data_IF_983210545774
#
_entry.id   IF_983210545774
#
_cell.length_a   1.000
_cell.length_b   1.000
_cell.length_c   1.000
_cell.angle_alpha   90.00
_cell.angle_beta   90.00
_cell.angle_gamma   90.00
#
_symmetry.space_group_name_H-M   'P 1'
#
loop_
_entity.id
_entity.type
_entity.pdbx_description
1 polymer ?
#
# COMPACT_ATOMS: atom_id res chain seq x y z
N UNK A 1 53.65 -42.40 -14.60
CA UNK A 1 55.15 -42.32 -14.58
C UNK A 1 54.86 -40.80 -15.97
N UNK A 2 55.51 -39.89 -15.24
CA UNK A 2 56.61 -38.56 -15.88
C UNK A 2 56.10 -38.04 -16.93
N UNK A 3 55.85 -36.49 -17.15
CA UNK A 3 56.95 -35.69 -16.79
C UNK A 3 56.32 -34.33 -16.26
N UNK A 4 56.96 -33.72 -15.17
CA UNK A 4 56.68 -32.24 -14.99
C UNK A 4 57.82 -31.61 -15.80
N UNK A 5 57.80 -30.23 -16.84
CA UNK A 5 58.70 -29.27 -17.02
C UNK A 5 57.94 -28.32 -16.26
N UNK A 6 59.25 -27.62 -15.52
CA UNK A 6 59.69 -26.46 -15.05
C UNK A 6 60.24 -25.57 -15.66
N UNK A 7 60.04 -24.15 -15.36
CA UNK A 7 61.06 -23.32 -15.88
C UNK A 7 60.77 -21.93 -16.52
N UNK A 8 60.91 -20.39 -16.00
CA UNK A 8 60.35 -19.26 -16.56
C UNK A 8 60.25 -18.14 -15.61
N UNK A 9 61.27 -17.86 -15.01
CA UNK A 9 61.33 -16.98 -13.81
C UNK A 9 61.30 -16.14 -14.64
N UNK A 10 60.71 -14.53 -14.20
CA UNK A 10 60.70 -13.30 -14.53
C UNK A 10 60.33 -12.17 -13.71
N UNK A 11 61.43 -12.24 -12.34
CA UNK A 11 61.27 -11.48 -11.50
C UNK A 11 60.75 -9.89 -11.92
N UNK A 12 59.61 -8.89 -11.35
CA UNK A 12 59.69 -7.73 -11.68
C UNK A 12 59.15 -7.45 -10.24
N UNK A 13 59.85 -6.72 -9.48
CA UNK A 13 59.70 -6.21 -8.06
C UNK A 13 58.68 -5.16 -8.30
N UNK A 14 57.53 -4.91 -7.55
CA UNK A 14 56.72 -3.99 -7.62
C UNK A 14 56.45 -3.98 -5.64
N UNK A 15 56.57 -2.74 -5.25
CA UNK A 15 56.73 -2.69 -3.70
C UNK A 15 55.40 -1.97 -3.68
N UNK A 16 54.92 -2.74 -1.90
CA UNK A 16 54.10 -2.38 -1.01
C UNK A 16 54.25 -1.08 -1.13
N UNK A 17 52.86 -0.76 -1.24
CA UNK A 17 52.58 1.08 -0.85
C UNK A 17 50.98 0.96 -1.07
N UNK A 18 50.33 1.27 -0.25
CA UNK A 18 48.83 1.46 -0.23
C UNK A 18 47.54 0.64 0.03
N UNK A 19 47.05 -0.13 1.07
CA UNK A 19 46.08 -0.30 1.05
C UNK A 19 45.10 1.16 1.17
N UNK A 20 44.59 1.56 0.66
CA UNK A 20 43.55 2.20 0.73
C UNK A 20 41.91 1.15 0.30
N UNK A 21 41.90 1.09 1.76
CA UNK A 21 40.31 0.25 1.90
C UNK A 21 39.03 1.42 1.59
N UNK A 22 38.77 2.04 -0.29
CA UNK A 22 37.49 2.35 0.24
C UNK A 22 36.72 1.67 0.56
N UNK A 23 35.97 2.19 2.22
CA UNK A 23 34.87 2.16 2.38
C UNK A 23 33.53 2.77 1.26
N UNK A 24 33.45 1.25 1.20
CA UNK A 24 31.81 1.80 0.40
C UNK A 24 30.79 1.97 1.61
N UNK A 25 29.87 3.59 0.68
CA UNK A 25 29.18 4.54 2.00
C UNK A 25 28.03 2.73 2.36
N UNK A 26 27.92 2.90 3.58
CA UNK A 26 27.36 1.96 4.01
C UNK A 26 25.56 2.35 4.00
N UNK A 27 24.95 1.85 2.97
CA UNK A 27 23.47 2.43 3.06
C UNK A 27 22.66 2.45 4.44
N UNK A 28 22.46 3.29 4.89
CA UNK A 28 21.48 3.54 6.13
C UNK A 28 20.50 2.59 5.54
N UNK A 29 19.68 1.52 6.66
CA UNK A 29 18.49 1.04 6.30
C UNK A 29 17.55 2.12 6.23
N UNK A 30 16.52 2.62 5.21
CA UNK A 30 15.67 3.53 4.93
C UNK A 30 14.75 2.72 5.73
N UNK A 31 14.81 3.61 7.14
CA UNK A 31 13.26 3.78 8.10
C UNK A 31 12.31 3.76 7.43
N UNK A 32 11.75 1.95 7.11
CA UNK A 32 10.09 1.98 6.63
C UNK A 32 9.20 2.89 7.59
N UNK A 33 8.26 3.63 7.19
CA UNK A 33 7.54 4.03 7.82
C UNK A 33 6.61 3.57 8.58
N UNK A 34 6.47 3.08 9.90
CA UNK A 34 5.70 2.33 10.60
C UNK A 34 4.31 3.33 10.76
N UNK A 35 3.41 3.62 9.25
CA UNK A 35 2.46 4.14 9.60
C UNK A 35 1.29 3.59 10.31
N UNK A 36 0.50 4.48 10.79
CA UNK A 36 -0.40 3.63 11.84
C UNK A 36 -1.48 2.43 10.83
N UNK A 37 -2.05 2.00 11.65
CA UNK A 37 -2.99 1.34 10.14
C UNK A 37 -4.02 2.07 9.99
N UNK A 38 -4.73 2.48 9.14
CA UNK A 38 -5.29 3.22 8.51
C UNK A 38 -6.79 2.43 8.64
N UNK A 39 -7.66 3.22 9.39
CA UNK A 39 -9.11 2.68 9.70
C UNK A 39 -9.56 1.92 8.68
N UNK A 40 -10.27 0.52 8.83
CA UNK A 40 -10.96 0.37 7.99
C UNK A 40 -12.26 0.34 7.79
N UNK A 41 -12.77 1.22 7.48
CA UNK A 41 -13.89 2.28 6.79
C UNK A 41 -14.42 2.08 5.82
N UNK A 42 -15.68 2.58 5.13
CA UNK A 42 -16.28 2.73 3.89
C UNK A 42 -15.83 4.22 3.78
N UNK A 43 -15.05 4.23 2.19
CA UNK A 43 -15.04 5.39 1.36
C UNK A 43 -15.28 5.56 0.17
N UNK A 44 -15.46 7.09 -0.78
CA UNK A 44 -15.97 6.57 -1.76
C UNK A 44 -14.82 7.73 -2.62
N UNK A 45 -14.16 7.15 -3.71
CA UNK A 45 -13.23 7.96 -4.65
C UNK A 45 -14.24 7.79 -6.15
N UNK A 46 -13.79 9.03 -6.74
CA UNK A 46 -14.07 9.50 -7.75
C UNK A 46 -13.22 9.67 -8.86
N UNK A 47 -13.30 9.68 -10.01
CA UNK A 47 -12.14 10.06 -11.36
C UNK A 47 -12.69 10.43 -12.07
N UNK A 48 -12.53 11.19 -13.16
CA UNK A 48 -12.69 11.54 -14.74
C UNK A 48 -12.04 10.40 -15.48
N UNK A 49 -12.08 9.65 -16.47
CA UNK A 49 -11.63 8.88 -17.36
C UNK A 49 -11.98 9.42 -18.79
N UNK A 50 -11.60 9.90 -19.69
CA UNK A 50 -12.34 11.22 -20.98
C UNK A 50 -13.93 10.74 -20.60
N UNK A 51 -14.61 10.20 -21.18
CA UNK A 51 -16.20 11.01 -21.58
C UNK A 51 -16.35 10.39 -20.26
N UNK A 52 -16.03 9.24 -18.95
CA UNK A 52 -16.68 8.55 -17.84
C UNK A 52 -16.68 8.67 -16.26
N UNK A 53 -17.02 8.66 -15.99
CA UNK A 53 -16.87 9.52 -14.37
C UNK A 53 -16.93 7.85 -13.61
N UNK A 54 -15.72 7.42 -12.89
CA UNK A 54 -15.81 5.77 -12.64
C UNK A 54 -15.68 6.33 -10.98
N UNK A 55 -16.71 6.01 -10.01
CA UNK A 55 -16.42 6.20 -8.99
C UNK A 55 -16.54 4.78 -8.12
N UNK A 56 -15.62 4.61 -6.86
CA UNK A 56 -15.26 3.35 -6.01
C UNK A 56 -15.88 3.63 -4.74
N UNK A 57 -16.63 2.84 -4.27
CA UNK A 57 -17.08 2.45 -3.07
C UNK A 57 -16.51 1.72 -2.37
N UNK A 58 -15.39 1.82 -1.63
CA UNK A 58 -14.24 0.87 -0.80
C UNK A 58 -14.74 0.75 0.57
N UNK A 59 -14.22 -0.64 0.41
CA UNK A 59 -14.01 -0.51 2.19
C UNK A 59 -12.33 -2.25 1.91
N UNK A 60 -11.54 -1.38 2.70
CA UNK A 60 -10.03 -2.61 2.70
C UNK A 60 -9.66 -3.15 3.94
N UNK A 61 -9.49 -4.13 4.30
CA UNK A 61 -8.85 -4.49 5.33
C UNK A 61 -7.16 -5.20 5.37
N UNK A 62 -6.67 -4.87 6.18
CA UNK A 62 -5.42 -5.18 6.13
C UNK A 62 -4.84 -5.81 7.44
N UNK A 63 -3.84 -6.52 7.60
CA UNK A 63 -3.19 -7.13 8.81
C UNK A 63 -2.12 -6.11 9.13
N UNK A 64 -1.40 -5.98 10.39
CA UNK A 64 -0.63 -5.18 11.19
C UNK A 64 0.85 -6.00 9.96
N UNK A 65 0.63 -6.80 9.40
CA UNK A 65 1.74 -7.30 8.64
C UNK A 65 1.97 -6.34 7.04
N UNK A 66 1.00 -5.86 6.95
CA UNK A 66 0.57 -4.48 5.95
C UNK A 66 0.26 -5.67 4.46
N UNK A 67 -0.32 -6.76 5.08
CA UNK A 67 -1.02 -7.76 3.95
C UNK A 67 -2.71 -7.65 3.61
N UNK A 68 -2.47 -8.00 2.59
CA UNK A 68 -4.46 -7.67 2.61
C UNK A 68 -4.94 -9.02 2.71
N UNK A 69 -6.19 -8.67 3.59
CA UNK A 69 -6.90 -9.74 4.34
C UNK A 69 -7.80 -9.70 3.33
N UNK A 70 -8.97 -8.65 3.15
CA UNK A 70 -9.70 -8.47 2.28
C UNK A 70 -9.64 -7.17 1.28
N UNK A 71 -10.64 -6.77 0.38
CA UNK A 71 -11.18 -5.85 0.05
C UNK A 71 -12.50 -6.06 -0.61
N UNK A 72 -13.46 -5.03 -0.49
CA UNK A 72 -14.74 -4.77 -1.29
C UNK A 72 -14.81 -3.36 -2.27
N UNK A 73 -15.02 -3.48 -3.42
CA UNK A 73 -14.97 -2.47 -4.24
C UNK A 73 -16.39 -2.25 -5.03
N UNK A 74 -17.12 -1.06 -4.97
CA UNK A 74 -18.56 -0.96 -5.41
C UNK A 74 -17.95 0.01 -7.06
N UNK A 75 -18.06 -0.51 -7.49
CA UNK A 75 -17.97 0.23 -9.24
C UNK A 75 -18.68 0.76 -9.97
N UNK A 76 -18.83 2.42 -10.14
CA UNK A 76 -20.03 2.85 -11.05
C UNK A 76 -19.22 3.48 -11.91
N UNK A 77 -19.31 3.22 -13.33
CA UNK A 77 -19.06 3.85 -13.74
C UNK A 77 -20.40 4.69 -14.95
N UNK A 78 -19.71 5.49 -15.62
CA UNK A 78 -21.18 6.34 -15.79
C UNK A 78 -20.55 7.46 -16.95
N UNK A 79 -21.44 7.16 -18.21
CA UNK A 79 -21.32 8.31 -19.09
C UNK A 79 -21.36 7.31 -20.71
N UNK A 80 -20.56 7.33 -21.48
CA UNK A 80 -19.98 6.65 -22.67
C UNK A 80 -20.70 5.33 -22.63
N UNK A 81 -20.12 4.02 -21.00
CA UNK A 81 -20.50 2.71 -20.82
C UNK A 81 -20.92 3.15 -19.59
N UNK A 82 -21.94 2.46 -19.30
CA UNK A 82 -22.77 2.30 -18.24
C UNK A 82 -22.73 0.84 -17.64
N UNK A 83 -21.94 0.88 -16.54
CA UNK A 83 -21.66 -0.25 -15.48
C UNK A 83 -21.48 -0.13 -14.19
N UNK A 84 -21.75 -1.09 -13.54
CA UNK A 84 -21.87 -1.31 -12.05
C UNK A 84 -21.58 -2.50 -12.07
N UNK A 85 -20.50 -2.58 -10.84
CA UNK A 85 -19.53 -4.03 -10.64
C UNK A 85 -19.24 -4.27 -9.24
N UNK A 86 -19.48 -4.95 -8.47
CA UNK A 86 -19.24 -5.46 -7.68
C UNK A 86 -17.57 -6.27 -7.40
N UNK A 87 -16.92 -6.06 -6.55
CA UNK A 87 -15.61 -7.22 -6.45
C UNK A 87 -15.10 -7.21 -5.23
N UNK A 88 -14.69 -8.86 -4.93
CA UNK A 88 -14.56 -8.77 -3.58
C UNK A 88 -12.92 -9.04 -3.93
N UNK A 89 -12.19 -8.78 -3.25
CA UNK A 89 -10.68 -8.89 -3.57
C UNK A 89 -10.00 -9.75 -2.23
N UNK A 90 -9.25 -10.64 -2.22
CA UNK A 90 -8.62 -11.78 -2.03
C UNK A 90 -7.47 -11.93 -1.82
N UNK A 91 -6.98 -13.00 -0.91
CA UNK A 91 -5.28 -13.57 -0.97
C UNK A 91 -5.30 -14.36 -2.19
N UNK A 92 -3.99 -14.63 -2.21
CA UNK A 92 -3.94 -15.76 -3.66
C UNK A 92 -4.29 -17.20 -2.66
N UNK A 93 -3.94 -18.28 -3.97
CA UNK A 93 -4.05 -19.72 -3.12
C UNK A 93 -5.69 -19.95 -2.69
N UNK A 94 -6.42 -19.13 -3.82
CA UNK A 94 -7.98 -19.83 -3.61
C UNK A 94 -8.62 -20.64 -4.59
N UNK A 95 -9.71 -21.36 -4.58
CA UNK A 95 -10.07 -22.36 -5.13
C UNK A 95 -10.99 -21.60 -5.95
N UNK A 96 -10.63 -21.60 -7.34
CA UNK A 96 -11.04 -20.54 -8.84
C UNK A 96 -12.63 -20.94 -8.97
N UNK A 97 -12.59 -22.49 -9.28
CA UNK A 97 -14.18 -22.71 -9.22
C UNK A 97 -14.90 -22.35 -8.37
N UNK A 98 -14.81 -22.36 -7.06
CA UNK A 98 -15.47 -22.22 -5.96
C UNK A 98 -15.90 -20.57 -5.86
N UNK A 99 -15.37 -20.11 -6.14
CA UNK A 99 -16.10 -18.28 -6.56
C UNK A 99 -15.41 -17.43 -4.84
N UNK A 100 -15.95 -16.14 -4.67
CA UNK A 100 -16.13 -15.58 -3.57
C UNK A 100 -17.54 -15.75 -2.92
N UNK A 101 -17.83 -16.18 -1.76
CA UNK A 101 -19.32 -15.80 -1.47
C UNK A 101 -19.80 -14.18 -0.79
N UNK A 102 -20.46 -13.60 -1.10
CA UNK A 102 -21.16 -12.20 -0.63
C UNK A 102 -22.41 -12.46 0.35
N UNK A 103 -21.99 -12.49 1.40
CA UNK A 103 -23.62 -12.43 2.33
C UNK A 103 -23.35 -11.43 3.16
N UNK A 104 -24.75 -10.90 3.19
CA UNK A 104 -25.37 -9.95 4.52
C UNK A 104 -26.26 -10.37 5.02
N UNK A 105 -25.70 -10.11 6.36
CA UNK A 105 -26.15 -10.59 7.75
C UNK A 105 -27.03 -11.89 7.43
N UNK A 106 -28.18 -12.53 7.39
CA UNK A 106 -29.07 -13.87 7.48
C UNK A 106 -29.30 -13.98 5.64
N UNK A 107 -28.80 -13.07 4.40
CA UNK A 107 -29.52 -13.37 3.41
C UNK A 107 -29.03 -14.54 3.11
N UNK A 108 -29.48 -14.75 1.88
CA UNK A 108 -28.82 -15.67 0.92
C UNK A 108 -27.60 -15.25 -0.02
N UNK A 109 -26.37 -16.14 0.10
CA UNK A 109 -25.15 -15.38 -0.52
C UNK A 109 -25.18 -15.34 -1.76
N UNK A 110 -24.57 -14.68 -2.41
CA UNK A 110 -24.14 -14.14 -3.85
C UNK A 110 -22.97 -14.45 -4.28
N UNK A 111 -22.67 -15.05 -5.30
CA UNK A 111 -21.09 -15.56 -5.37
C UNK A 111 -21.05 -15.44 -6.54
N UNK A 112 -19.70 -14.60 -6.61
CA UNK A 112 -18.63 -13.73 -7.44
C UNK A 112 -17.64 -14.70 -8.13
N UNK A 113 -17.47 -14.62 -9.38
CA UNK A 113 -16.71 -15.55 -10.05
C UNK A 113 -15.66 -14.26 -10.37
N UNK A 114 -14.10 -15.35 -9.85
CA UNK A 114 -13.22 -14.97 -10.43
C UNK A 114 -12.53 -14.37 -12.26
N UNK A 115 -12.38 -13.14 -11.93
CA UNK A 115 -12.17 -12.57 -13.26
C UNK A 115 -10.53 -12.43 -13.20
N UNK A 116 -9.84 -12.09 -12.47
CA UNK A 116 -8.41 -11.82 -12.48
C UNK A 116 -7.76 -12.68 -10.86
N UNK A 117 -6.54 -13.24 -11.38
CA UNK A 117 -5.39 -13.46 -10.25
C UNK A 117 -4.17 -12.77 -10.59
N UNK A 118 -3.98 -12.12 -9.96
CA UNK A 118 -2.88 -11.71 -9.86
C UNK A 118 -1.66 -12.22 -8.65
N UNK A 119 -0.11 -11.85 -9.03
CA UNK A 119 0.82 -12.42 -7.66
C UNK A 119 0.56 -12.02 -6.24
N UNK A 120 -0.44 -11.10 -6.10
CA UNK A 120 -0.57 -10.45 -4.40
C UNK A 120 -1.98 -10.77 -4.61
N UNK A 121 -2.68 -10.81 -5.35
CA UNK A 121 -4.35 -10.99 -5.08
C UNK A 121 -5.00 -11.53 -6.10
N UNK A 122 -6.54 -11.90 -5.62
CA UNK A 122 -7.71 -12.57 -6.64
C UNK A 122 -8.81 -11.70 -6.42
N UNK A 123 -9.16 -10.74 -7.66
CA UNK A 123 -10.60 -10.25 -7.60
C UNK A 123 -11.66 -11.25 -8.61
N UNK A 124 -12.37 -11.39 -7.44
CA UNK A 124 -13.57 -12.40 -8.20
C UNK A 124 -14.92 -10.71 -8.39
N UNK A 125 -16.09 -10.93 -9.22
CA UNK A 125 -16.42 -10.22 -9.43
C UNK A 125 -18.24 -10.73 -10.02
N UNK A 126 -18.96 -9.28 -10.18
CA UNK A 126 -20.29 -10.02 -10.57
C UNK A 126 -20.93 -8.33 -10.88
N UNK A 127 -22.22 -8.33 -11.44
CA UNK A 127 -23.12 -7.09 -11.94
C UNK A 127 -23.22 -6.64 -10.00
N UNK A 128 -23.15 -5.41 -10.14
CA UNK A 128 -23.59 -4.92 -8.92
C UNK A 128 -25.54 -4.66 -8.89
N UNK A 129 -26.00 -5.34 -8.44
CA UNK A 129 -27.55 -4.67 -8.60
C UNK A 129 -28.39 -3.94 -7.46
N UNK A 130 -29.30 -3.11 -7.64
CA UNK A 130 -29.77 -2.31 -6.74
C UNK A 130 -30.32 -3.10 -6.05
N UNK A 131 -30.70 -3.92 -6.07
CA UNK A 131 -30.93 -5.10 -4.89
C UNK A 131 -29.78 -5.47 -3.94
N UNK A 132 -29.14 -5.78 -4.19
CA UNK A 132 -27.96 -5.89 -3.51
C UNK A 132 -27.37 -4.59 -2.81
N UNK A 133 -27.35 -3.61 -3.45
CA UNK A 133 -26.83 -2.09 -3.08
C UNK A 133 -28.26 -1.52 -1.50
N UNK A 134 -29.64 -1.96 -2.01
CA UNK A 134 -30.51 -1.86 -0.94
C UNK A 134 -30.09 -2.81 0.04
N UNK A 135 -29.78 -4.06 -0.08
CA UNK A 135 -29.13 -5.12 1.20
C UNK A 135 -28.46 -4.49 2.54
N UNK A 136 -27.16 -4.06 1.22
CA UNK A 136 -26.01 -3.69 2.02
C UNK A 136 -26.28 -1.93 2.60
N UNK A 137 -27.50 -1.15 2.13
CA UNK A 137 -27.52 0.24 2.71
C UNK A 137 -28.25 -0.45 4.25
N UNK A 138 -29.15 -1.48 3.97
CA UNK A 138 -30.02 -1.66 5.49
C UNK A 138 -29.28 -3.01 6.35
N UNK A 139 -28.25 -3.28 5.96
CA UNK A 139 -28.00 -4.68 6.97
C UNK A 139 -26.47 -3.52 7.81
N UNK A 140 -26.53 -4.90 8.52
CA UNK A 140 -25.58 -5.14 9.48
C UNK A 140 -23.71 -5.09 9.35
N UNK A 141 -23.67 -6.44 8.52
CA UNK A 141 -22.43 -6.98 8.17
C UNK A 141 -22.26 -7.73 6.96
N UNK A 142 -21.63 -7.24 6.13
CA UNK A 142 -21.13 -8.31 4.74
C UNK A 142 -19.97 -9.25 5.20
N UNK A 143 -20.21 -10.89 5.13
CA UNK A 143 -19.38 -12.10 5.43
C UNK A 143 -18.52 -11.82 3.74
N UNK A 144 -17.48 -11.77 3.90
CA UNK A 144 -17.18 -12.13 2.61
C UNK A 144 -16.32 -13.51 2.74
N UNK A 145 -16.55 -14.54 1.94
CA UNK A 145 -16.21 -16.00 1.67
C UNK A 145 -15.47 -16.71 1.16
N UNK A 146 -13.87 -16.39 1.21
CA UNK A 146 -13.23 -17.26 -0.32
C UNK A 146 -13.03 -18.71 0.33
N UNK A 147 -12.51 -20.26 -0.38
CA UNK A 147 -12.17 -21.09 -0.54
C UNK A 147 -10.62 -21.22 -0.70
N UNK A 148 -10.00 -21.54 0.30
CA UNK A 148 -8.58 -21.89 0.05
C UNK A 148 -7.94 -23.06 -0.52
N UNK A 149 -6.58 -23.10 -1.29
CA UNK A 149 -6.42 -24.73 -1.52
C UNK A 149 -6.40 -25.46 -1.13
N UNK A 150 -6.60 -25.48 0.37
CA UNK A 150 -7.18 -26.87 1.24
C UNK A 150 -8.31 -27.36 1.09
N UNK A 151 -9.41 -26.96 0.81
CA UNK A 151 -11.00 -26.64 0.42
C UNK A 151 -11.41 -26.16 1.85
N UNK A 152 -10.95 -25.21 2.31
CA UNK A 152 -11.17 -24.56 3.82
C UNK A 152 -12.29 -23.34 3.55
N UNK A 153 -13.05 -22.91 4.11
CA UNK A 153 -14.11 -21.62 4.00
C UNK A 153 -12.94 -20.91 4.83
N UNK A 154 -13.09 -19.48 4.30
CA UNK A 154 -12.59 -18.42 5.28
C UNK A 154 -13.38 -17.51 5.02
N UNK A 155 -14.12 -17.35 6.00
CA UNK A 155 -14.75 -16.23 6.76
C UNK A 155 -14.55 -15.24 7.19
N UNK A 156 -14.84 -13.92 6.07
CA UNK A 156 -14.23 -12.66 6.30
C UNK A 156 -15.29 -11.49 6.77
N UNK A 157 -15.77 -11.05 8.36
CA UNK A 157 -17.21 -10.15 8.60
C UNK A 157 -16.58 -8.90 8.00
N UNK A 158 -17.08 -7.91 7.37
CA UNK A 158 -16.81 -6.52 7.17
C UNK A 158 -18.13 -6.10 7.86
N UNK A 159 -18.15 -4.42 8.38
CA UNK A 159 -19.32 -4.01 9.07
C UNK A 159 -19.96 -3.10 7.48
N UNK A 160 -20.95 -3.35 7.76
CA UNK A 160 -21.62 -1.98 6.63
C UNK A 160 -22.01 -0.79 7.67
N UNK A 161 -21.45 -0.50 8.56
CA UNK A 161 -21.74 0.96 9.52
C UNK A 161 -20.90 1.88 8.21
N UNK A 162 -21.86 3.02 7.96
CA UNK A 162 -20.94 3.85 7.32
C UNK A 162 -21.45 3.50 5.47
N UNK A 163 -21.43 2.58 5.20
CA UNK A 163 -21.50 2.38 4.23
C UNK A 163 -22.70 3.27 3.32
N UNK A 164 -23.76 3.66 4.04
CA UNK A 164 -24.82 4.06 3.11
C UNK A 164 -24.12 5.55 2.51
N UNK A 165 -23.33 5.93 4.06
CA UNK A 165 -22.98 7.68 3.99
C UNK A 165 -21.82 7.61 2.90
N UNK A 166 -21.33 6.69 2.53
CA UNK A 166 -20.13 6.62 1.36
C UNK A 166 -20.69 6.10 0.18
N UNK A 167 -21.28 5.51 0.27
CA UNK A 167 -22.05 5.21 -1.58
C UNK A 167 -23.17 6.44 -1.71
N UNK A 168 -24.27 6.67 -1.02
CA UNK A 168 -24.65 7.93 -1.55
C UNK A 168 -23.80 9.62 -1.16
N UNK A 169 -23.21 9.69 0.06
CA UNK A 169 -22.55 10.73 0.04
C UNK A 169 -21.33 11.37 -1.16
N UNK A 170 -21.28 12.38 -0.92
CA UNK A 170 -19.73 12.59 -1.86
C UNK A 170 -18.20 12.23 -1.71
N UNK A 171 -17.98 12.03 -2.60
CA UNK A 171 -16.44 11.32 -2.90
C UNK A 171 -15.67 12.12 -1.83
N UNK A 172 -15.06 11.17 -1.11
CA UNK A 172 -13.86 11.39 -0.04
C UNK A 172 -12.74 11.86 -0.65
N UNK A 173 -11.74 12.99 -0.32
CA UNK A 173 -10.70 13.51 -0.82
C UNK A 173 -9.68 12.38 0.13
N UNK A 174 -8.80 11.60 -0.82
CA UNK A 174 -8.34 10.34 -0.54
C UNK A 174 -7.33 10.31 1.25
N UNK A 175 -7.92 9.54 1.44
CA UNK A 175 -7.41 9.35 3.25
C UNK A 175 -5.82 9.64 3.31
N UNK A 176 -5.81 9.08 1.97
CA UNK A 176 -4.40 9.26 1.92
C UNK A 176 -3.19 10.22 1.80
N UNK A 177 -3.99 11.00 0.58
CA UNK A 177 -3.34 11.93 0.52
C UNK A 177 -3.98 13.82 1.96
N UNK A 178 -4.80 13.18 2.60
CA UNK A 178 -4.91 13.97 3.62
C UNK A 178 -3.89 13.49 4.84
N UNK A 179 -3.47 12.23 4.67
CA UNK A 179 -2.65 12.02 5.96
C UNK A 179 -1.15 12.46 5.19
N UNK A 180 -0.72 12.02 3.60
CA UNK A 180 0.35 12.40 2.79
C UNK A 180 0.56 13.91 3.52
N UNK A 181 -0.21 14.83 3.18
CA UNK A 181 -0.44 16.17 3.28
C UNK A 181 -0.32 17.04 4.76
N UNK A 182 -0.55 15.79 5.53
CA UNK A 182 -0.11 16.26 6.96
C UNK A 182 1.29 16.06 7.53
N UNK A 183 1.69 14.47 6.76
CA UNK A 183 3.51 13.91 6.66
C UNK A 183 4.17 14.87 5.97
N UNK A 184 4.14 15.28 5.08
CA UNK A 184 4.62 16.20 4.28
C UNK A 184 4.86 17.56 5.37
N UNK A 185 3.74 18.37 5.65
CA UNK A 185 4.17 19.49 6.57
C UNK A 185 4.70 19.40 7.81
N UNK A 186 4.45 17.86 8.17
CA UNK A 186 5.38 17.74 9.97
C UNK A 186 6.74 17.93 9.68
N UNK A 187 7.28 16.80 8.58
CA UNK A 187 8.40 16.77 7.64
C UNK A 187 8.85 17.57 7.42
N UNK A 188 8.37 19.19 6.45
CA UNK A 188 8.87 20.41 6.15
C UNK A 188 8.92 21.47 7.87
N UNK A 189 8.31 21.49 8.45
CA UNK A 189 8.51 21.81 10.15
C UNK A 189 10.02 21.38 10.54
N UNK A 190 9.89 19.85 10.91
CA UNK A 190 11.04 19.65 11.42
C UNK A 190 12.47 20.00 10.47
N UNK A 191 12.80 19.90 9.46
CA UNK A 191 13.91 20.05 8.86
C UNK A 191 13.94 21.78 9.03
N UNK A 192 12.75 22.46 8.58
CA UNK A 192 13.35 23.61 9.00
C UNK A 192 13.49 24.54 10.60
N UNK A 193 13.42 23.79 11.63
CA UNK A 193 13.82 23.81 13.00
C UNK A 193 15.29 23.06 12.99
N UNK A 194 16.20 22.16 12.35
CA UNK A 194 17.16 21.70 12.03
C UNK A 194 17.74 22.44 11.08
N UNK A 195 17.38 23.09 10.79
CA UNK A 195 18.51 24.18 9.76
C UNK A 195 18.29 25.22 10.68
N UNK A 196 17.56 25.38 11.18
CA UNK A 196 17.44 27.18 12.34
C UNK A 196 18.24 26.89 13.66
N UNK A 197 18.62 25.59 13.82
CA UNK A 197 20.01 25.31 15.25
C UNK A 197 20.91 24.87 14.30
N UNK A 198 21.29 24.63 13.18
CA UNK A 198 22.35 24.08 12.67
C UNK A 198 22.89 25.61 12.22
N UNK A 199 22.32 26.74 12.04
CA UNK A 199 22.61 27.91 11.48
C UNK A 199 22.53 29.30 12.91
N UNK A 200 22.17 28.35 13.99
CA UNK A 200 22.39 29.28 15.06
C UNK A 200 23.65 28.54 15.81
N UNK A 201 24.28 27.29 15.68
CA UNK A 201 25.26 27.07 16.54
C UNK A 201 25.96 27.52 15.91
N UNK A 202 26.51 27.57 14.32
CA UNK A 202 27.57 28.10 13.09
C UNK A 202 27.44 29.53 13.56
N UNK A 203 26.61 30.32 14.16
CA UNK A 203 26.76 31.73 14.61
C UNK A 203 27.14 32.04 15.58
N UNK A 204 26.87 30.93 16.86
CA UNK A 204 27.72 30.54 18.35
C UNK A 204 29.11 30.42 18.16
N UNK A 205 29.17 29.16 16.85
CA UNK A 205 30.62 28.95 17.14
C UNK A 205 31.71 29.99 16.35
N UNK A 206 31.04 30.76 15.56
CA UNK A 206 31.69 32.04 14.74
C UNK A 206 32.01 32.77 15.62
N UNK A 207 31.22 33.76 16.41
CA UNK A 207 31.44 34.43 17.62
C UNK A 207 32.08 33.72 19.41
N UNK A 208 32.52 32.84 18.72
CA UNK A 208 33.43 32.03 20.15
C UNK A 208 34.49 31.91 20.08
N UNK A 209 34.84 31.97 18.62
CA UNK A 209 36.24 32.52 17.73
C UNK A 209 36.75 33.70 18.19
N UNK A 210 38.33 33.62 19.31
CA UNK A 210 38.79 35.17 19.05
C UNK A 210 39.76 35.61 18.35
N UNK A 211 39.16 36.71 17.87
CA UNK A 211 39.20 37.63 16.66
C UNK A 211 41.18 37.74 17.39
N UNK A 212 41.74 36.73 16.51
CA UNK A 212 43.40 36.85 16.47
C UNK A 212 43.56 37.98 15.66
N UNK A 213 44.36 39.25 16.43
CA UNK A 213 44.64 40.70 15.86
C UNK A 213 45.72 40.25 14.33
N UNK A 214 45.45 40.55 13.41
CA UNK A 214 46.47 40.83 12.46
C UNK A 214 47.32 41.67 12.27
N UNK A 215 48.71 41.18 12.67
CA UNK A 215 49.81 41.60 12.32
C UNK A 215 50.36 43.15 11.80
#
# INVERSE_FOLDING_TARGET
MLAAALVGLATFGFSVSGASAQGAPAGQPAAQPSGEPVPAEWFKVCSNQGENEICNTQYTMVADTRQLITAVNLINVKGAVNQQVIQAVVPTGRVIPAGVQLKIDTNAPVTLNYSVCFPDRCIAEAELTDALVASMKAGGQLTVTSINFQRQANPIPITLSGFTGAYDGPPTAQPELAQRQQELNEALQKQAEERRKKFEDAQNAAKAAPETPAQ
#
